data_IF_802545041210
#
_entry.id   IF_802545041210
#
_cell.length_a   1.000
_cell.length_b   1.000
_cell.length_c   1.000
_cell.angle_alpha   90.00
_cell.angle_beta   90.00
_cell.angle_gamma   90.00
#
_symmetry.space_group_name_H-M   'P 1'
#
loop_
_entity.id
_entity.type
_entity.pdbx_description
1 polymer ?
#
# COMPACT_ATOMS: atom_id res chain seq x y z
N UNK A 1 41.06 -0.78 7.92
CA UNK A 1 40.29 -1.94 7.70
C UNK A 1 39.39 -1.80 9.28
N UNK A 2 38.59 -1.39 9.46
CA UNK A 2 37.33 -1.37 10.05
C UNK A 2 36.26 -1.96 9.59
N UNK A 3 35.79 -3.18 9.64
CA UNK A 3 34.73 -3.59 8.95
C UNK A 3 33.25 -3.27 10.03
N UNK A 4 32.28 -2.57 9.27
CA UNK A 4 31.26 -2.10 9.88
C UNK A 4 30.08 -3.52 9.71
N UNK A 5 30.22 -4.07 11.46
CA UNK A 5 28.95 -5.02 11.52
C UNK A 5 27.93 -3.96 11.80
N UNK A 6 27.06 -3.51 11.40
CA UNK A 6 26.07 -3.05 11.45
C UNK A 6 24.85 -3.77 10.73
N UNK A 7 24.43 -4.73 11.43
CA UNK A 7 23.82 -6.15 11.18
C UNK A 7 22.40 -5.22 12.27
N UNK A 8 21.54 -4.26 11.41
CA UNK A 8 20.49 -4.04 12.15
C UNK A 8 19.59 -4.79 11.88
N UNK A 9 19.17 -5.70 12.68
CA UNK A 9 17.88 -6.57 12.38
C UNK A 9 16.56 -5.61 12.20
N UNK A 10 15.98 -5.92 11.11
CA UNK A 10 14.70 -4.79 10.47
C UNK A 10 13.79 -5.52 11.39
N UNK A 11 13.38 -4.69 12.12
CA UNK A 11 11.79 -4.93 13.10
C UNK A 11 10.84 -5.11 12.76
N UNK A 12 10.77 -5.08 11.24
CA UNK A 12 9.11 -4.69 10.71
C UNK A 12 8.32 -5.74 11.17
N UNK A 13 7.21 -5.57 11.95
CA UNK A 13 6.23 -6.00 11.98
C UNK A 13 4.88 -5.35 11.86
N UNK A 14 4.23 -6.00 11.14
CA UNK A 14 2.86 -5.33 11.31
C UNK A 14 2.07 -6.34 12.07
N UNK A 15 1.12 -5.51 12.98
CA UNK A 15 0.47 -6.16 14.21
C UNK A 15 -0.10 -6.82 13.68
N UNK A 16 -0.26 -8.25 13.25
CA UNK A 16 -1.36 -9.34 13.02
C UNK A 16 -1.88 -9.50 14.11
N UNK A 17 -3.18 -10.32 13.72
CA UNK A 17 -4.04 -10.57 14.64
C UNK A 17 -3.44 -12.08 15.16
N UNK A 18 -3.16 -12.75 14.51
CA UNK A 18 -2.69 -13.95 14.84
C UNK A 18 -0.99 -14.34 14.54
N UNK A 19 -0.89 -15.10 15.47
CA UNK A 19 0.80 -15.83 15.07
C UNK A 19 1.60 -16.31 13.63
N UNK A 20 2.41 -15.87 12.92
CA UNK A 20 2.65 -16.31 11.65
C UNK A 20 3.14 -18.05 12.31
N UNK A 21 2.13 -18.96 10.80
CA UNK A 21 2.89 -20.52 11.15
C UNK A 21 4.10 -20.29 9.83
N UNK A 22 4.40 -21.36 9.68
CA UNK A 22 5.55 -22.20 9.01
C UNK A 22 4.39 -22.13 7.40
N UNK A 23 5.48 -21.61 6.31
CA UNK A 23 4.41 -21.38 4.84
C UNK A 23 3.88 -23.54 4.58
N UNK A 24 4.25 -24.18 5.32
CA UNK A 24 3.63 -25.40 4.54
C UNK A 24 1.80 -25.11 5.74
N UNK A 25 1.39 -24.41 6.72
CA UNK A 25 0.58 -24.45 7.18
C UNK A 25 -0.46 -23.05 6.34
N UNK A 26 0.22 -22.34 5.34
CA UNK A 26 -0.63 -21.44 4.33
C UNK A 26 -1.79 -22.10 4.21
N UNK A 27 -3.13 -21.30 4.25
CA UNK A 27 -4.10 -22.09 3.58
C UNK A 27 -4.18 -20.90 2.19
N UNK A 28 -3.96 -20.11 2.27
CA UNK A 28 -3.90 -19.10 1.13
C UNK A 28 -4.99 -18.40 1.09
N UNK A 29 -5.83 -18.27 1.89
CA UNK A 29 -7.28 -17.89 2.21
C UNK A 29 -6.68 -16.18 2.13
N UNK A 30 -7.54 -15.40 1.70
CA UNK A 30 -7.40 -13.99 1.81
C UNK A 30 -8.91 -13.44 1.92
N UNK A 31 -8.89 -12.26 2.22
CA UNK A 31 -9.36 -11.44 2.35
C UNK A 31 -9.26 -9.97 1.82
N UNK A 32 -10.75 -9.30 0.38
CA UNK A 32 -10.08 -8.01 -0.20
C UNK A 32 -10.97 -7.00 0.19
N UNK A 33 -10.75 -6.11 0.57
CA UNK A 33 -11.12 -5.04 0.88
C UNK A 33 -10.79 -3.45 -0.09
N UNK A 34 -11.82 -2.73 -0.76
CA UNK A 34 -11.29 -2.26 -1.96
C UNK A 34 -12.37 -1.04 -1.67
N UNK A 35 -11.89 0.34 -2.06
CA UNK A 35 -12.50 1.95 -2.10
C UNK A 35 -12.02 2.44 -2.96
N UNK A 36 -12.93 3.29 -3.77
CA UNK A 36 -13.07 4.38 -4.33
C UNK A 36 -12.39 5.46 -3.54
N UNK A 37 -11.32 6.23 -4.53
CA UNK A 37 -10.91 8.03 -4.10
C UNK A 37 -12.55 8.96 -4.04
N UNK A 38 -13.19 8.33 -5.06
CA UNK A 38 -14.17 9.42 -5.48
C UNK A 38 -13.62 10.55 -6.49
N UNK A 39 -14.39 11.44 -6.81
CA UNK A 39 -13.94 12.35 -8.25
C UNK A 39 -12.91 13.67 -7.59
N UNK A 40 -12.82 14.23 -6.34
CA UNK A 40 -12.29 15.09 -5.59
C UNK A 40 -11.17 14.80 -5.05
N UNK A 41 -11.31 13.33 -4.27
CA UNK A 41 -9.62 13.07 -4.45
C UNK A 41 -8.74 12.62 -5.02
N UNK A 42 -9.13 12.00 -5.92
CA UNK A 42 -8.31 11.57 -6.91
C UNK A 42 -7.99 12.70 -8.18
N UNK A 43 -8.59 13.83 -7.82
CA UNK A 43 -8.23 14.77 -8.83
C UNK A 43 -6.93 15.58 -8.19
N UNK A 44 -7.70 15.85 -7.07
CA UNK A 44 -6.30 16.35 -5.66
C UNK A 44 -4.83 15.50 -6.00
N UNK A 45 -5.20 14.12 -5.69
CA UNK A 45 -4.22 13.37 -5.75
C UNK A 45 -3.00 14.27 -7.34
N UNK A 46 -3.85 13.66 -8.44
CA UNK A 46 -3.32 13.92 -9.46
C UNK A 46 -2.56 15.53 -9.61
N UNK A 47 -3.26 16.29 -8.88
CA UNK A 47 -2.68 17.67 -8.92
C UNK A 47 -1.69 17.53 -8.10
N UNK A 48 -1.33 17.37 -7.04
CA UNK A 48 -0.53 17.23 -6.18
C UNK A 48 0.64 16.03 -6.70
N UNK A 49 0.49 15.12 -7.56
CA UNK A 49 1.55 14.18 -8.05
C UNK A 49 2.43 15.23 -9.26
N UNK A 50 1.25 15.87 -10.08
CA UNK A 50 1.78 16.86 -11.38
C UNK A 50 2.78 17.70 -10.62
N UNK A 51 2.00 18.92 -9.61
CA UNK A 51 2.53 20.12 -8.82
C UNK A 51 4.36 19.85 -8.05
N UNK A 52 4.25 18.51 -7.83
CA UNK A 52 5.65 17.73 -6.80
C UNK A 52 6.59 17.47 -8.06
N UNK A 53 6.47 17.00 -9.25
CA UNK A 53 7.32 16.40 -10.50
C UNK A 53 7.00 15.64 -10.22
N UNK A 54 6.41 14.45 -9.67
CA UNK A 54 6.20 13.34 -9.09
C UNK A 54 5.57 12.36 -9.91
N UNK A 55 5.54 10.97 -9.90
CA UNK A 55 4.34 10.07 -10.94
C UNK A 55 3.20 9.74 -9.59
N UNK A 56 2.10 9.41 -10.13
CA UNK A 56 1.01 8.95 -8.73
C UNK A 56 1.63 7.69 -8.47
N UNK A 57 2.90 6.70 -9.46
CA UNK A 57 3.32 5.51 -8.70
C UNK A 57 4.15 6.12 -7.31
N UNK A 58 5.21 6.70 -7.45
CA UNK A 58 6.17 7.52 -6.31
C UNK A 58 5.09 8.58 -5.68
N UNK A 59 4.08 9.05 -5.78
CA UNK A 59 3.54 9.33 -4.74
C UNK A 59 2.26 8.63 -4.15
N UNK A 60 1.88 7.55 -4.46
CA UNK A 60 0.75 6.12 -3.83
C UNK A 60 1.94 5.30 -3.12
N UNK A 61 3.36 5.23 -3.70
CA UNK A 61 4.09 4.34 -2.39
C UNK A 61 4.56 5.32 -1.34
N UNK A 62 5.47 6.29 -1.59
CA UNK A 62 5.20 7.10 -0.64
C UNK A 62 4.29 7.24 0.40
N UNK A 63 2.87 7.57 0.40
CA UNK A 63 2.12 7.87 1.10
C UNK A 63 1.84 6.00 1.33
N UNK A 64 2.28 5.09 0.52
CA UNK A 64 2.06 3.99 1.75
C UNK A 64 3.17 3.68 2.86
N UNK A 65 4.49 3.95 2.50
CA UNK A 65 5.43 4.27 3.81
C UNK A 65 4.87 4.82 4.98
N UNK A 66 5.04 5.96 4.33
CA UNK A 66 3.73 6.62 5.89
C UNK A 66 3.19 6.23 6.06
N UNK A 67 2.37 6.01 5.99
CA UNK A 67 1.23 4.64 6.18
C UNK A 67 1.31 3.82 7.43
N UNK A 68 2.53 3.15 6.18
CA UNK A 68 3.44 1.92 7.23
C UNK A 68 3.90 2.62 8.56
N UNK A 69 4.81 3.07 8.20
CA UNK A 69 5.30 3.83 9.75
C UNK A 69 4.42 4.62 10.93
N UNK A 70 3.33 4.79 10.77
CA UNK A 70 1.99 4.93 11.40
C UNK A 70 1.67 3.82 11.70
N UNK A 71 1.42 3.03 11.05
CA UNK A 71 0.95 1.66 11.69
C UNK A 71 1.40 1.02 12.21
N UNK A 72 2.78 0.56 12.30
CA UNK A 72 4.13 0.67 13.03
C UNK A 72 4.39 0.90 14.12
N UNK A 73 3.86 1.80 14.73
CA UNK A 73 4.06 2.89 15.73
C UNK A 73 5.66 3.39 15.58
N UNK A 74 5.44 3.95 14.54
CA UNK A 74 7.05 5.35 14.46
C UNK A 74 8.07 3.82 13.50
N UNK A 75 8.13 3.09 13.38
CA UNK A 75 9.39 2.09 12.60
C UNK A 75 9.69 2.79 11.43
N UNK A 76 11.07 3.68 11.48
CA UNK A 76 10.99 3.93 10.13
C UNK A 76 12.40 3.45 9.83
N UNK A 77 12.53 2.58 9.51
CA UNK A 77 13.62 1.56 8.66
C UNK A 77 12.45 0.32 8.22
N UNK A 78 11.50 0.36 6.94
CA UNK A 78 11.23 -0.07 6.65
C UNK A 78 11.19 -0.51 5.17
N UNK A 79 11.12 -2.45 4.96
CA UNK A 79 11.76 -2.81 3.88
C UNK A 79 10.08 -3.72 3.29
N UNK A 80 9.33 -3.13 2.47
CA UNK A 80 8.25 -3.80 1.37
C UNK A 80 8.80 -4.81 0.23
N UNK A 81 8.06 -5.36 -0.32
CA UNK A 81 7.70 -6.32 -1.69
C UNK A 81 7.59 -4.98 -2.57
N UNK A 82 8.11 -4.77 -4.41
CA UNK A 82 7.41 -4.45 -5.11
C UNK A 82 7.66 -5.09 -6.18
N UNK A 83 6.02 -5.81 -6.36
CA UNK A 83 6.30 -6.30 -7.72
C UNK A 83 6.10 -5.78 -8.52
N UNK A 84 7.15 -6.09 -9.99
CA UNK A 84 7.10 -5.68 -10.99
C UNK A 84 6.93 -6.57 -12.18
N UNK A 85 6.58 -6.12 -12.91
CA UNK A 85 5.46 -7.09 -14.55
C UNK A 85 6.86 -7.98 -15.04
N UNK A 86 7.79 -7.61 -14.33
CA UNK A 86 8.91 -7.99 -15.12
C UNK A 86 9.25 -8.54 -16.75
N UNK A 87 8.77 -7.78 -17.69
CA UNK A 87 8.53 -7.94 -19.12
C UNK A 87 9.20 -6.55 -19.42
N UNK A 88 10.54 -6.63 -19.18
CA UNK A 88 11.71 -5.57 -19.27
C UNK A 88 12.16 -5.32 -21.01
N UNK A 89 11.49 -6.25 -21.80
CA UNK A 89 11.40 -6.13 -23.16
C UNK A 89 10.69 -6.38 -24.06
N UNK A 90 10.23 -5.48 -24.75
CA UNK A 90 8.78 -5.87 -25.81
C UNK A 90 8.89 -7.05 -26.10
N UNK A 91 9.71 -7.41 -26.79
CA UNK A 91 9.73 -9.37 -26.98
C UNK A 91 8.68 -9.97 -26.40
N UNK A 92 9.00 -10.18 -24.34
CA UNK A 92 8.51 -10.22 -23.48
C UNK A 92 6.79 -10.14 -23.09
N UNK A 93 6.46 -9.11 -24.18
CA UNK A 93 5.30 -8.99 -23.73
C UNK A 93 4.24 -9.89 -24.27
N UNK A 94 4.58 -10.32 -25.20
CA UNK A 94 3.37 -11.33 -26.16
C UNK A 94 3.04 -12.92 -25.26
N UNK A 95 4.60 -12.84 -24.37
CA UNK A 95 4.55 -14.63 -23.66
C UNK A 95 4.08 -14.64 -22.84
N UNK A 96 3.35 -15.81 -23.10
CA UNK A 96 2.32 -16.66 -21.62
C UNK A 96 3.88 -17.63 -20.38
N UNK A 97 3.76 -16.92 -19.55
CA UNK A 97 4.80 -17.44 -18.56
C UNK A 97 4.80 -16.55 -17.40
N UNK A 98 5.33 -16.70 -16.18
CA UNK A 98 5.68 -16.18 -14.80
C UNK A 98 6.86 -15.37 -15.20
N UNK A 99 6.49 -13.83 -14.93
CA UNK A 99 7.26 -12.95 -15.23
C UNK A 99 7.11 -12.01 -13.80
N UNK A 100 6.57 -12.02 -13.11
CA UNK A 100 6.24 -11.29 -11.76
C UNK A 100 7.19 -11.04 -11.07
N UNK A 101 8.22 -10.31 -10.77
CA UNK A 101 9.49 -10.56 -9.98
C UNK A 101 9.04 -9.86 -8.74
N UNK A 102 8.93 -9.78 -7.10
CA UNK A 102 9.28 -9.31 -6.42
C UNK A 102 10.06 -8.83 -5.87
N UNK A 103 10.57 -7.28 -5.63
CA UNK A 103 12.13 -7.07 -5.20
C UNK A 103 11.50 -6.40 -4.06
N UNK A 104 12.50 -6.34 -2.83
CA UNK A 104 13.09 -5.80 -1.76
C UNK A 104 13.12 -4.17 -1.74
N UNK A 105 12.20 -3.01 -1.32
CA UNK A 105 12.72 -1.97 -1.61
C UNK A 105 12.82 -1.62 0.08
N UNK A 106 13.86 -1.22 0.42
CA UNK A 106 14.28 -1.06 2.12
C UNK A 106 14.32 0.64 1.94
N UNK A 107 13.48 1.45 2.55
CA UNK A 107 13.50 3.04 2.81
C UNK A 107 13.93 3.44 4.30
N UNK A 108 14.59 4.11 4.73
CA UNK A 108 14.46 4.57 6.00
C UNK A 108 13.97 5.89 5.82
N UNK A 109 12.93 6.53 6.60
CA UNK A 109 12.22 7.53 6.68
C UNK A 109 12.78 8.46 8.12
N UNK A 110 12.76 9.73 7.88
CA UNK A 110 13.00 10.30 9.05
C UNK A 110 11.45 11.72 9.19
N UNK A 111 11.32 11.15 10.42
CA UNK A 111 10.06 11.11 10.84
C UNK A 111 9.92 13.17 11.13
N UNK A 112 10.74 13.55 10.96
CA UNK A 112 10.77 15.43 11.11
C UNK A 112 10.66 16.00 9.38
N UNK A 113 10.62 15.02 8.74
CA UNK A 113 10.70 15.51 7.19
C UNK A 113 9.33 15.79 6.99
N UNK A 114 9.24 16.57 6.28
CA UNK A 114 7.82 17.02 5.22
C UNK A 114 7.89 15.82 4.49
N UNK A 115 6.14 15.70 3.91
CA UNK A 115 6.10 14.61 3.08
C UNK A 115 6.01 15.14 1.51
N UNK A 116 6.20 16.45 1.45
CA UNK A 116 7.27 16.49 0.26
C UNK A 116 8.61 16.25 -0.16
N UNK A 117 9.39 16.42 1.29
CA UNK A 117 10.65 15.70 1.28
C UNK A 117 10.49 14.38 1.04
N UNK A 118 9.53 13.39 1.87
CA UNK A 118 9.37 12.14 1.89
C UNK A 118 9.10 11.48 0.61
N UNK A 119 8.61 12.08 -0.39
CA UNK A 119 7.57 11.71 -1.37
C UNK A 119 9.28 11.55 -2.65
N UNK A 120 10.11 13.13 -2.51
CA UNK A 120 11.63 12.82 -3.03
C UNK A 120 12.50 12.13 -2.61
N UNK A 121 12.28 11.51 -1.33
CA UNK A 121 13.25 10.41 -0.95
C UNK A 121 13.00 9.21 -1.40
N UNK A 122 11.61 8.72 -1.46
CA UNK A 122 11.28 7.63 -2.11
C UNK A 122 10.80 7.46 -3.40
N UNK A 123 10.96 8.41 -4.09
CA UNK A 123 11.32 8.58 -5.37
C UNK A 123 13.12 7.77 -5.80
N UNK A 124 13.60 8.92 -5.13
CA UNK A 124 14.97 8.84 -5.10
C UNK A 124 15.83 7.28 -4.94
N UNK A 125 15.19 6.86 -3.92
CA UNK A 125 15.65 5.52 -3.59
C UNK A 125 15.00 4.23 -4.54
N UNK A 126 13.56 4.61 -4.98
CA UNK A 126 12.99 3.75 -6.20
C UNK A 126 13.81 3.45 -7.30
N UNK A 127 14.26 4.64 -8.00
CA UNK A 127 14.98 5.20 -9.17
C UNK A 127 16.03 4.53 -8.79
N UNK A 128 17.54 4.53 -7.55
CA UNK A 128 18.36 3.40 -7.15
C UNK A 128 18.14 1.68 -7.31
N UNK A 129 16.80 1.24 -6.61
CA UNK A 129 16.57 -0.37 -7.06
C UNK A 129 15.51 -0.74 -8.40
N UNK A 130 15.39 0.44 -8.87
CA UNK A 130 14.82 -0.55 -9.99
C UNK A 130 15.64 -0.72 -11.18
N UNK A 131 17.18 -0.26 -10.66
CA UNK A 131 18.20 -0.97 -11.87
C UNK A 131 18.42 -2.92 -11.52
N UNK A 132 18.05 -3.16 -10.28
CA UNK A 132 18.23 -4.21 -9.84
C UNK A 132 17.00 -5.19 -10.31
N UNK A 133 15.42 -4.81 -10.82
CA UNK A 133 14.65 -5.56 -10.81
C UNK A 133 14.48 -6.73 -11.55
N UNK A 134 15.83 -6.23 -12.29
CA UNK A 134 16.10 -7.77 -13.57
C UNK A 134 16.81 -9.60 -12.12
N UNK A 135 16.94 -8.76 -10.79
CA UNK A 135 18.08 -10.26 -10.12
C UNK A 135 16.23 -10.75 -9.67
N UNK A 136 16.18 -12.44 -9.79
CA UNK A 136 15.58 -12.94 -9.12
C UNK A 136 15.39 -12.91 -8.20
N UNK A 137 14.23 -12.88 -7.40
CA UNK A 137 14.26 -13.12 -5.80
C UNK A 137 14.85 -14.28 -5.28
N UNK A 138 14.93 -15.44 -5.88
CA UNK A 138 15.60 -16.52 -5.54
C UNK A 138 16.91 -16.27 -4.69
N UNK A 139 17.49 -15.64 -5.96
CA UNK A 139 18.95 -15.63 -5.14
C UNK A 139 19.24 -14.45 -4.03
N UNK A 140 18.28 -13.50 -3.87
CA UNK A 140 18.57 -13.01 -2.93
C UNK A 140 18.15 -13.36 -1.28
N UNK A 141 16.81 -14.30 -1.82
CA UNK A 141 16.48 -15.21 -0.87
C UNK A 141 17.59 -15.51 -0.15
N UNK A 142 18.26 -16.61 -1.12
CA UNK A 142 19.75 -17.05 -0.81
C UNK A 142 20.84 -16.64 -0.19
N UNK A 143 20.61 -15.24 -0.48
CA UNK A 143 22.35 -14.94 0.38
C UNK A 143 21.46 -13.60 1.92
N UNK A 144 20.21 -14.06 1.87
CA UNK A 144 19.75 -13.74 3.10
C UNK A 144 19.51 -14.32 4.36
N UNK A 145 20.60 -13.83 5.71
CA UNK A 145 20.49 -14.48 6.27
C UNK A 145 19.00 -14.99 7.46
N UNK A 146 18.42 -14.92 7.26
CA UNK A 146 16.77 -15.39 7.34
C UNK A 146 16.24 -15.97 5.89
N UNK A 147 16.45 -17.28 5.95
CA UNK A 147 16.11 -17.43 4.45
C UNK A 147 14.51 -17.84 4.37
N UNK A 148 14.00 -18.28 5.88
CA UNK A 148 12.61 -18.71 6.27
C UNK A 148 11.68 -17.70 6.00
N UNK A 149 11.92 -16.21 6.80
CA UNK A 149 11.08 -15.23 6.75
C UNK A 149 11.95 -14.12 6.81
N UNK A 150 11.87 -13.92 5.52
CA UNK A 150 12.41 -12.63 5.29
C UNK A 150 11.13 -11.45 4.95
N UNK A 151 11.61 -9.92 5.97
CA UNK A 151 10.87 -8.81 6.39
C UNK A 151 9.89 -8.55 5.04
N UNK A 152 10.13 -8.27 4.33
CA UNK A 152 10.09 -7.62 2.69
C UNK A 152 8.71 -8.56 2.07
N UNK A 153 8.26 -9.81 2.64
CA UNK A 153 7.20 -10.85 2.65
C UNK A 153 5.77 -10.42 3.48
N UNK A 154 6.00 -9.79 4.48
CA UNK A 154 4.85 -9.91 5.18
C UNK A 154 4.04 -8.21 4.88
N UNK A 155 4.86 -7.55 3.56
CA UNK A 155 4.09 -6.85 3.21
C UNK A 155 4.08 -5.76 1.98
N UNK A 156 3.47 -6.21 0.79
CA UNK A 156 4.04 -5.66 -0.75
C UNK A 156 3.24 -4.25 -1.05
N UNK A 157 3.57 -3.91 -2.35
CA UNK A 157 2.97 -2.49 -2.95
C UNK A 157 2.95 -2.87 -4.36
N UNK A 158 1.71 -2.52 -4.98
CA UNK A 158 1.79 -2.59 -6.54
C UNK A 158 0.85 -1.17 -6.95
N UNK A 159 0.94 -0.79 -8.18
CA UNK A 159 0.34 0.59 -8.87
C UNK A 159 -0.10 -0.05 -10.30
N UNK A 160 -0.75 -0.38 -10.47
CA UNK A 160 -1.29 -0.84 -11.56
C UNK A 160 -2.04 0.64 -12.38
N UNK A 161 -2.17 0.90 -13.38
CA UNK A 161 -2.92 1.91 -14.07
C UNK A 161 -3.67 0.80 -15.45
N UNK A 162 -4.91 1.03 -15.74
CA UNK A 162 -5.80 0.46 -16.39
C UNK A 162 -6.44 1.58 -17.12
N UNK A 163 -6.52 0.88 -18.75
CA UNK A 163 -7.28 1.39 -20.03
C UNK A 163 -8.75 0.60 -19.85
N UNK A 164 -9.28 0.31 -19.12
CA UNK A 164 -10.41 -0.64 -19.05
C UNK A 164 -11.07 0.25 -20.15
N UNK A 165 -11.28 -0.48 -21.83
CA UNK A 165 -12.47 0.04 -22.46
C UNK A 165 -13.86 0.10 -22.22
N UNK A 166 -14.28 1.10 -22.03
CA UNK A 166 -15.50 1.19 -21.00
C UNK A 166 -16.31 -0.02 -21.68
N UNK A 167 -16.72 -1.03 -20.68
CA UNK A 167 -17.64 -2.49 -20.46
C UNK A 167 -19.01 -1.91 -20.92
N UNK A 168 -19.35 -0.78 -21.86
CA UNK A 168 -20.75 -1.06 -22.46
C UNK A 168 -20.16 -2.80 -23.34
N UNK A 169 -20.49 -3.47 -23.07
CA UNK A 169 -20.68 -5.01 -23.37
C UNK A 169 -21.26 -5.32 -24.78
N UNK A 170 -21.35 -3.55 -25.59
CA UNK A 170 -22.08 -3.26 -26.29
C UNK A 170 -20.87 -3.44 -27.78
N UNK A 171 -21.14 -4.39 -28.43
CA UNK A 171 -20.49 -4.48 -29.87
C UNK A 171 -21.39 -3.92 -30.86
N UNK A 172 -21.54 -2.99 -31.50
CA UNK A 172 -21.96 -2.08 -33.48
C UNK A 172 -21.22 -2.76 -33.92
N UNK A 173 -21.92 -3.74 -34.63
CA UNK A 173 -22.21 -4.89 -35.99
C UNK A 173 -23.05 -3.75 -36.74
N UNK A 174 -22.64 -3.00 -37.91
CA UNK A 174 -23.64 -2.21 -38.56
C UNK A 174 -25.01 -1.39 -37.70
N UNK A 175 -26.02 -1.31 -38.28
CA UNK A 175 -26.82 -1.13 -37.00
C UNK A 175 -27.22 -1.72 -35.76
N UNK A 176 -26.47 -2.68 -35.85
CA UNK A 176 -27.26 -3.40 -34.80
C UNK A 176 -26.22 -3.51 -33.26
N UNK A 177 -26.59 -3.55 -32.25
CA UNK A 177 -26.23 -3.56 -30.74
C UNK A 177 -26.37 -5.28 -30.45
N UNK A 178 -25.05 -5.40 -29.81
CA UNK A 178 -24.95 -6.63 -29.07
C UNK A 178 -24.48 -6.66 -27.89
N UNK A 179 -24.94 -7.42 -27.31
CA UNK A 179 -24.67 -7.39 -25.75
C UNK A 179 -23.62 -8.71 -25.33
N UNK A 180 -22.50 -8.37 -25.04
CA UNK A 180 -21.64 -9.19 -24.78
C UNK A 180 -22.39 -9.77 -22.85
N UNK A 181 -22.78 -10.87 -22.59
CA UNK A 181 -23.58 -11.23 -21.51
C UNK A 181 -22.15 -11.97 -21.49
N UNK A 182 -21.62 -11.48 -20.41
CA UNK A 182 -19.99 -12.54 -20.18
C UNK A 182 -21.00 -13.60 -19.02
N UNK A 183 -20.62 -14.58 -19.81
CA UNK A 183 -21.00 -15.75 -18.89
C UNK A 183 -19.91 -16.42 -17.89
N UNK A 184 -20.22 -15.41 -16.82
CA UNK A 184 -19.14 -15.65 -15.93
C UNK A 184 -19.66 -16.33 -14.83
N UNK A 185 -18.72 -17.94 -14.83
CA UNK A 185 -18.45 -18.73 -13.97
C UNK A 185 -18.14 -17.93 -12.80
N UNK A 186 -19.11 -17.70 -11.92
CA UNK A 186 -19.34 -17.27 -10.53
C UNK A 186 -18.33 -18.00 -10.24
N UNK A 187 -17.10 -17.76 -9.58
CA UNK A 187 -16.03 -18.07 -8.79
C UNK A 187 -16.36 -17.79 -7.36
N UNK A 188 -16.82 -18.61 -6.88
CA UNK A 188 -17.51 -18.11 -5.31
C UNK A 188 -16.79 -17.32 -4.87
N UNK A 189 -16.78 -15.66 -3.71
CA UNK A 189 -16.14 -14.76 -2.91
C UNK A 189 -15.08 -15.95 -2.22
N UNK A 190 -15.68 -16.88 -1.58
CA UNK A 190 -15.01 -17.80 -1.03
C UNK A 190 -13.58 -18.29 -1.41
N UNK A 191 -13.56 -18.01 -2.58
CA UNK A 191 -12.14 -18.21 -3.57
C UNK A 191 -11.39 -16.99 -3.85
N UNK A 192 -11.52 -15.65 -2.46
CA UNK A 192 -10.47 -14.65 -2.46
C UNK A 192 -8.76 -15.55 -1.83
N UNK A 193 -7.84 -15.70 -2.69
CA UNK A 193 -6.26 -15.97 -2.26
C UNK A 193 -5.77 -14.99 -2.45
N UNK A 194 -5.10 -15.34 -1.17
CA UNK A 194 -3.45 -14.46 -0.84
C UNK A 194 -2.28 -15.01 -0.91
N UNK A 195 -1.69 -14.37 -1.50
CA UNK A 195 -0.28 -15.00 -2.44
C UNK A 195 0.72 -14.41 -1.21
N UNK A 196 0.54 -12.99 -0.70
CA UNK A 196 1.96 -12.71 0.72
C UNK A 196 0.56 -12.27 1.37
N UNK A 197 0.95 -11.90 2.63
CA UNK A 197 0.52 -11.96 3.98
C UNK A 197 -0.14 -10.58 3.47
N UNK A 198 -0.11 -9.09 3.38
CA UNK A 198 -0.73 -7.84 2.86
C UNK A 198 -0.29 -7.34 2.06
N UNK A 199 -0.82 -7.09 0.92
CA UNK A 199 -0.89 -6.73 -0.33
C UNK A 199 -1.55 -5.15 -0.63
N UNK A 200 -0.99 -3.67 -0.64
CA UNK A 200 -1.76 -2.62 -0.91
C UNK A 200 -1.53 -2.40 -2.53
N UNK A 201 -2.74 -2.22 -3.40
CA UNK A 201 -2.55 -2.04 -4.97
C UNK A 201 -3.54 -0.81 -5.08
N UNK A 202 -2.97 0.16 -5.26
CA UNK A 202 -3.26 1.60 -6.35
C UNK A 202 -4.18 0.98 -7.58
N UNK A 203 -4.81 1.60 -7.85
CA UNK A 203 -5.26 1.64 -9.36
C UNK A 203 -5.50 2.75 -9.95
N UNK A 204 -5.46 3.01 -11.01
CA UNK A 204 -5.56 4.59 -11.76
C UNK A 204 -6.22 3.54 -13.44
N UNK A 205 -7.71 4.23 -13.16
CA UNK A 205 -8.39 4.08 -14.34
C UNK A 205 -8.01 5.33 -15.47
N UNK A 206 -7.79 5.16 -16.42
CA UNK A 206 -7.18 6.18 -16.94
C UNK A 206 -8.38 6.77 -18.05
N UNK A 207 -9.24 5.97 -17.97
CA UNK A 207 -11.15 6.70 -18.53
C UNK A 207 -11.63 7.60 -18.09
N UNK A 208 -11.37 7.57 -16.59
CA UNK A 208 -12.28 8.23 -16.40
C UNK A 208 -11.13 9.21 -15.16
N UNK A 209 -10.03 9.19 -15.04
CA UNK A 209 -8.63 10.19 -14.16
C UNK A 209 -9.24 9.26 -12.33
N UNK A 210 -9.91 8.20 -12.43
CA UNK A 210 -10.37 7.97 -11.08
C UNK A 210 -9.30 7.29 -10.37
N UNK A 211 -8.93 7.13 -9.32
CA UNK A 211 -7.71 6.24 -8.28
C UNK A 211 -8.94 5.80 -7.58
N UNK A 212 -8.58 4.24 -6.95
CA UNK A 212 -8.99 3.35 -6.03
C UNK A 212 -7.30 2.29 -5.34
N UNK A 213 -8.22 1.89 -4.07
CA UNK A 213 -7.33 1.15 -3.47
C UNK A 213 -7.94 -0.30 -3.45
N UNK A 214 -7.11 -1.12 -3.20
CA UNK A 214 -7.19 -2.35 -2.58
C UNK A 214 -6.04 -3.20 -2.02
N UNK A 215 -6.92 -3.31 -0.84
CA UNK A 215 -6.08 -4.52 -0.16
C UNK A 215 -6.30 -6.08 0.34
N UNK A 216 -5.41 -6.52 -0.38
CA UNK A 216 -5.38 -7.82 -0.28
C UNK A 216 -4.69 -8.90 0.98
N UNK A 217 -5.17 -9.21 1.62
CA UNK A 217 -4.51 -9.59 2.81
C UNK A 217 -4.55 -11.36 3.27
N UNK A 218 -3.71 -11.74 3.98
CA UNK A 218 -4.03 -13.42 3.95
C UNK A 218 -4.26 -13.36 5.92
N UNK A 219 -6.26 -14.30 5.79
CA UNK A 219 -6.80 -14.85 6.89
C UNK A 219 -6.30 -15.72 7.85
N UNK A 220 -5.01 -16.06 7.48
CA UNK A 220 -4.08 -16.68 8.21
C UNK A 220 -3.67 -15.52 9.32
N UNK A 221 -3.08 -14.68 9.24
CA UNK A 221 -2.71 -13.59 9.77
C UNK A 221 -3.58 -12.78 10.74
N UNK A 222 -4.61 -12.13 9.85
CA UNK A 222 -5.32 -11.07 10.21
C UNK A 222 -7.16 -11.47 10.25
N UNK A 223 -7.60 -10.94 11.18
CA UNK A 223 -9.22 -10.69 10.76
C UNK A 223 -9.64 -9.68 9.56
N UNK A 224 -11.03 -10.17 9.07
CA UNK A 224 -11.60 -9.32 7.99
C UNK A 224 -12.00 -8.02 8.78
N UNK A 225 -12.23 -7.77 9.69
CA UNK A 225 -12.94 -6.71 10.51
C UNK A 225 -11.13 -6.09 10.50
N UNK A 226 -10.46 -6.67 10.94
CA UNK A 226 -8.66 -5.59 11.26
C UNK A 226 -8.50 -5.10 9.92
N UNK A 227 -8.88 -5.79 8.78
CA UNK A 227 -8.39 -5.72 7.40
C UNK A 227 -9.08 -3.95 7.11
N UNK A 228 -10.59 -4.47 7.60
CA UNK A 228 -11.66 -3.22 7.54
C UNK A 228 -10.94 -1.58 7.95
N UNK A 229 -10.36 -1.98 9.09
CA UNK A 229 -9.97 -0.96 10.43
C UNK A 229 -8.79 -0.18 9.30
N UNK A 230 -7.56 -1.15 9.23
CA UNK A 230 -6.87 -0.63 8.35
C UNK A 230 -6.87 0.06 6.86
N UNK A 231 -8.27 -0.49 6.09
CA UNK A 231 -8.73 0.56 5.15
C UNK A 231 -8.99 1.52 5.36
N UNK A 232 -10.08 1.75 6.45
CA UNK A 232 -10.39 3.11 7.19
C UNK A 232 -9.78 3.83 7.17
N UNK A 233 -8.23 3.70 7.99
CA UNK A 233 -7.54 4.51 8.44
C UNK A 233 -6.35 4.97 7.16
N UNK A 234 -6.57 4.04 6.63
CA UNK A 234 -5.73 4.80 4.90
C UNK A 234 -6.59 5.30 4.50
N UNK A 235 -7.64 5.35 3.76
CA UNK A 235 -8.90 6.42 3.82
C UNK A 235 -9.01 7.60 4.54
N UNK A 236 -8.64 7.75 5.53
CA UNK A 236 -9.06 8.98 6.11
C UNK A 236 -7.55 9.84 6.17
N UNK A 237 -6.37 8.91 6.61
CA UNK A 237 -5.08 9.24 6.58
C UNK A 237 -5.05 10.56 4.40
N UNK A 238 -5.75 9.75 3.50
CA UNK A 238 -5.91 10.16 2.20
C UNK A 238 -6.35 11.18 1.98
N UNK A 239 -7.26 11.51 3.04
CA UNK A 239 -8.45 12.63 3.09
C UNK A 239 -7.37 14.25 3.70
N UNK A 240 -7.32 13.35 4.79
CA UNK A 240 -6.44 14.52 5.46
C UNK A 240 -5.13 14.94 4.81
N UNK A 241 -5.00 14.37 4.22
CA UNK A 241 -3.49 14.97 3.82
C UNK A 241 -3.91 15.67 2.19
N UNK A 242 -4.67 15.17 1.08
CA UNK A 242 -4.81 15.89 -0.47
C UNK A 242 -6.06 16.65 0.01
N UNK A 243 -7.30 16.68 1.21
CA UNK A 243 -8.13 17.48 0.31
C UNK A 243 -8.28 18.17 1.48
N UNK A 244 -7.32 18.78 2.46
CA UNK A 244 -7.10 19.56 3.13
C UNK A 244 -6.91 21.41 2.89
N UNK A 245 -7.28 22.22 2.86
CA UNK A 245 -7.44 23.75 2.60
C UNK A 245 -5.61 24.22 2.43
N UNK A 246 -5.60 23.40 4.01
CA UNK A 246 -3.97 23.38 5.05
C UNK A 246 -3.47 22.87 3.92
N UNK A 247 -2.17 22.96 3.12
CA UNK A 247 -1.16 22.34 2.77
C UNK A 247 -0.77 21.71 4.03
N UNK A 248 -0.96 20.38 4.21
CA UNK A 248 -0.12 19.72 5.82
C UNK A 248 0.87 19.09 5.09
N UNK A 249 1.15 19.06 3.72
CA UNK A 249 2.15 18.64 2.79
C UNK A 249 3.76 19.51 3.42
N UNK A 250 3.23 20.12 4.28
CA UNK A 250 4.52 20.97 5.10
C UNK A 250 4.82 20.58 6.17
N UNK A 251 3.82 19.96 6.70
CA UNK A 251 3.93 19.34 8.04
C UNK A 251 4.68 18.17 8.18
N UNK A 252 5.71 18.02 9.33
CA UNK A 252 6.53 16.55 9.48
C UNK A 252 5.44 15.59 9.23
N UNK A 253 6.24 14.42 9.23
CA UNK A 253 5.17 12.92 8.94
C UNK A 253 4.56 12.58 10.41
N UNK A 254 5.36 13.07 11.55
CA UNK A 254 5.33 12.43 13.19
C UNK A 254 3.94 13.05 13.32
N UNK A 255 3.59 14.13 12.80
CA UNK A 255 2.33 14.82 13.11
C UNK A 255 0.96 14.32 12.29
N UNK A 256 1.41 13.38 11.14
CA UNK A 256 -0.07 12.81 10.75
C UNK A 256 -0.54 11.49 11.62
N UNK A 257 -1.86 11.65 11.77
CA UNK A 257 -2.87 10.68 12.34
C UNK A 257 -3.34 9.37 11.50
N UNK A 258 -3.36 8.76 12.33
CA UNK A 258 -3.91 7.92 11.66
C UNK A 258 -5.54 7.31 12.63
N UNK A 259 -5.95 8.26 13.64
CA UNK A 259 -7.17 7.85 14.22
C UNK A 259 -8.54 8.38 13.51
N UNK A 260 -9.40 7.27 13.48
CA UNK A 260 -10.69 7.50 13.19
C UNK A 260 -11.37 8.41 13.92
N UNK A 261 -12.54 9.52 13.18
CA UNK A 261 -13.42 10.15 14.52
C UNK A 261 -13.42 9.81 15.09
N UNK A 262 -14.44 8.34 15.24
CA UNK A 262 -14.64 7.87 16.47
C UNK A 262 -13.68 7.53 17.81
N UNK A 263 -12.50 7.18 17.52
CA UNK A 263 -11.10 7.22 18.48
C UNK A 263 -10.85 7.94 18.77
N UNK A 264 -11.08 9.50 18.17
CA UNK A 264 -10.95 10.29 18.46
C UNK A 264 -11.82 11.24 19.32
N UNK A 265 -13.40 10.92 19.39
CA UNK A 265 -14.39 11.03 20.24
C UNK A 265 -13.88 10.68 21.97
N UNK A 266 -13.83 8.69 21.26
CA UNK A 266 -13.09 7.84 22.59
C UNK A 266 -12.04 8.92 23.29
N UNK A 267 -10.40 9.01 22.52
CA UNK A 267 -9.74 9.82 23.32
C UNK A 267 -10.27 11.15 24.04
N UNK A 268 -11.00 11.55 23.61
CA UNK A 268 -11.62 12.87 24.38
C UNK A 268 -12.47 12.44 25.65
N UNK A 269 -13.27 11.35 25.11
CA UNK A 269 -14.37 10.99 26.36
C UNK A 269 -13.75 10.64 27.24
N UNK A 270 -12.43 9.63 27.38
CA UNK A 270 -11.91 8.75 27.97
C UNK A 270 -11.50 9.90 29.32
N UNK A 271 -10.67 11.07 28.42
CA UNK A 271 -9.60 11.91 29.04
C UNK A 271 -10.45 13.31 29.97
N UNK A 272 -11.57 13.23 29.77
CA UNK A 272 -12.68 13.91 30.12
C UNK A 272 -12.90 14.31 31.85
N UNK A 273 -11.59 14.16 32.70
CA UNK A 273 -11.61 14.27 33.88
C UNK A 273 -11.21 15.30 34.56
N UNK A 274 -11.75 16.75 34.04
CA UNK A 274 -11.43 17.56 35.10
C UNK A 274 -12.77 17.94 35.49
N UNK A 275 -12.27 18.06 37.31
CA UNK A 275 -12.90 17.99 38.31
C UNK A 275 -12.23 19.32 38.62
N UNK A 276 -13.18 20.37 39.02
CA UNK A 276 -12.76 21.44 40.20
C UNK A 276 -12.60 21.09 41.41
N UNK A 277 -11.32 20.91 41.74
CA UNK A 277 -10.98 20.54 43.66
C UNK A 277 -11.14 22.04 44.13
N UNK A 278 -11.73 22.01 45.71
CA UNK A 278 -11.87 23.14 46.34
C UNK A 278 -10.29 23.73 46.84
N UNK A 279 -10.54 25.16 46.54
CA UNK A 279 -9.22 25.78 47.44
C UNK A 279 -9.01 25.50 48.60
N UNK A 280 -7.87 25.31 48.82
CA UNK A 280 -7.42 25.00 50.25
C UNK A 280 -7.71 25.85 51.57
N UNK A 281 -8.45 26.12 52.24
CA UNK A 281 -8.76 27.17 53.07
C UNK A 281 -7.67 27.31 54.55
#
# INVERSE_FOLDING_TARGET
HKEHQAKTHLHQSLTFDRYRLSNEHRTGRGTTISFDFGQDLSHDFLIHASSNNTSLKHLALATYFVFLFKLTNGENDLCIGINTHGRYRDELESIIGMFVNAIPLRCQLDPHLSFHKIIKHVQDNMINYIKYSYFPLQHILNQHPNISNPVFLDTSFEFISSMRRDEKNEIMIGDSRFYLLPHSIQISEDEIMSKFDFILSFEHNLNRNELSCTINASLDLFNAETVCIIAQRLQAMLHQQFTSFDCTTNKPIYELSLALSNEQYLMQSLNNTQISFPSPL
#
